data_IF_942850076611
#
_entry.id   IF_942850076611
#
_cell.length_a   1.000
_cell.length_b   1.000
_cell.length_c   1.000
_cell.angle_alpha   90.00
_cell.angle_beta   90.00
_cell.angle_gamma   90.00
#
_symmetry.space_group_name_H-M   'P 1'
#
loop_
_entity.id
_entity.type
_entity.pdbx_description
1 polymer ?
#
# COMPACT_ATOMS: atom_id res chain seq x y z
N UNK A 1 11.28 8.93 11.76
CA UNK A 1 10.55 8.21 11.66
C UNK A 1 9.51 7.84 13.20
N UNK A 2 8.13 8.17 12.64
CA UNK A 2 7.77 7.84 13.94
C UNK A 2 7.21 6.82 15.01
N UNK A 3 8.41 7.06 16.41
CA UNK A 3 8.40 5.42 16.87
C UNK A 3 7.10 5.13 17.48
N UNK A 4 6.00 6.18 17.83
CA UNK A 4 4.68 6.16 18.13
C UNK A 4 3.83 5.12 17.28
N UNK A 5 3.73 5.68 15.99
CA UNK A 5 3.04 5.15 15.38
C UNK A 5 3.61 3.61 14.71
N UNK A 6 4.34 3.35 14.52
CA UNK A 6 4.86 1.76 14.80
C UNK A 6 4.62 0.96 15.91
N UNK A 7 4.68 1.31 17.31
CA UNK A 7 4.33 1.17 18.44
C UNK A 7 2.81 0.33 17.96
N UNK A 8 2.39 1.27 17.75
CA UNK A 8 0.46 1.36 18.15
C UNK A 8 0.34 0.00 16.73
N UNK A 9 0.95 0.65 15.37
CA UNK A 9 0.84 -0.73 14.32
C UNK A 9 0.66 -1.97 14.85
N UNK A 10 2.11 -2.31 15.42
CA UNK A 10 2.51 -3.86 16.26
C UNK A 10 1.48 -4.04 17.55
N UNK A 11 0.82 -3.10 17.86
CA UNK A 11 -0.45 -3.69 19.16
C UNK A 11 -1.79 -3.86 18.25
N UNK A 12 -1.74 -3.34 17.01
CA UNK A 12 -2.97 -4.00 16.69
C UNK A 12 -3.35 -5.51 16.76
N UNK A 13 -4.24 -5.96 16.89
CA UNK A 13 -5.37 -7.24 16.66
C UNK A 13 -4.70 -7.81 15.68
N UNK A 14 -4.13 -9.36 15.78
CA UNK A 14 -3.94 -10.19 15.15
C UNK A 14 -5.01 -10.67 13.95
N UNK A 15 -5.12 -10.37 12.91
CA UNK A 15 -6.41 -10.84 11.44
C UNK A 15 -6.22 -12.37 11.79
N UNK A 16 -7.34 -12.79 12.22
CA UNK A 16 -7.48 -14.41 11.98
C UNK A 16 -7.06 -15.15 10.27
N UNK A 17 -6.61 -16.07 10.36
CA UNK A 17 -6.48 -16.55 9.08
C UNK A 17 -7.48 -16.83 8.24
N UNK A 18 -8.45 -17.41 8.89
CA UNK A 18 -10.09 -17.06 8.33
C UNK A 18 -10.19 -15.97 7.35
N UNK A 19 -10.33 -15.02 8.51
CA UNK A 19 -10.97 -13.83 8.23
C UNK A 19 -9.83 -13.30 6.79
N UNK A 20 -8.15 -13.39 7.00
CA UNK A 20 -7.39 -13.07 6.08
C UNK A 20 -7.77 -13.66 4.59
N UNK A 21 -8.40 -15.20 4.78
CA UNK A 21 -8.51 -15.83 3.45
C UNK A 21 -9.75 -15.12 3.03
N UNK A 22 -10.83 -15.14 4.07
CA UNK A 22 -11.81 -14.53 3.26
C UNK A 22 -11.60 -13.31 2.60
N UNK A 23 -11.08 -12.26 3.16
CA UNK A 23 -10.70 -11.19 2.67
C UNK A 23 -9.84 -11.32 1.49
N UNK A 24 -9.14 -11.87 1.04
CA UNK A 24 -8.21 -12.19 -0.09
C UNK A 24 -9.08 -13.44 -1.15
N UNK A 25 -10.09 -13.71 -1.05
CA UNK A 25 -11.01 -14.69 -1.69
C UNK A 25 -11.76 -13.40 -2.12
N UNK A 26 -12.53 -12.34 -1.29
CA UNK A 26 -13.47 -11.29 -2.11
C UNK A 26 -12.77 -10.33 -2.71
N UNK A 27 -11.77 -10.11 -2.61
CA UNK A 27 -10.78 -8.78 -3.07
C UNK A 27 -11.36 -8.43 -4.19
N UNK A 28 -11.72 -9.12 -5.02
CA UNK A 28 -12.41 -8.64 -6.35
C UNK A 28 -13.60 -8.29 -6.26
N UNK A 29 -14.53 -8.73 -6.07
CA UNK A 29 -15.62 -7.54 -5.41
C UNK A 29 -15.56 -6.27 -4.36
N UNK A 30 -14.40 -6.43 -3.67
CA UNK A 30 -13.97 -5.19 -2.75
C UNK A 30 -13.69 -4.29 -3.42
N UNK A 31 -12.75 -4.40 -4.81
CA UNK A 31 -12.04 -3.20 -5.61
C UNK A 31 -13.40 -3.07 -6.23
N UNK A 32 -14.24 -3.97 -6.74
CA UNK A 32 -15.22 -3.21 -7.87
C UNK A 32 -16.27 -2.36 -7.11
N UNK A 33 -16.44 -2.90 -6.26
CA UNK A 33 -17.37 -1.41 -5.28
C UNK A 33 -16.10 -0.22 -4.69
N UNK A 34 -15.09 -0.32 -4.91
CA UNK A 34 -14.59 0.78 -3.91
C UNK A 34 -14.33 1.77 -5.54
N UNK A 35 -13.67 1.32 -6.38
CA UNK A 35 -14.16 1.64 -8.10
C UNK A 35 -15.47 2.36 -7.90
N UNK A 36 -16.06 1.64 -7.91
CA UNK A 36 -17.61 1.96 -7.86
C UNK A 36 -18.20 3.42 -7.59
N UNK A 37 -17.80 3.22 -5.85
CA UNK A 37 -18.18 4.16 -4.65
C UNK A 37 -17.36 5.36 -5.41
N UNK A 38 -15.81 5.50 -5.67
CA UNK A 38 -15.20 6.70 -6.37
C UNK A 38 -15.64 7.05 -7.79
N UNK A 39 -16.33 6.39 -8.70
CA UNK A 39 -16.26 6.72 -9.81
C UNK A 39 -18.10 7.09 -10.02
N UNK A 40 -18.72 7.16 -8.90
CA UNK A 40 -20.17 7.77 -8.31
C UNK A 40 -19.74 9.01 -7.23
N UNK A 41 -18.49 9.10 -6.52
CA UNK A 41 -18.34 10.27 -5.81
C UNK A 41 -18.47 11.76 -6.53
N UNK A 42 -19.60 12.84 -6.12
CA UNK A 42 -19.91 14.06 -6.61
C UNK A 42 -18.99 14.62 -7.01
N UNK A 43 -17.87 14.83 -5.99
CA UNK A 43 -16.53 15.94 -5.96
C UNK A 43 -15.45 15.01 -6.33
N UNK A 44 -15.57 13.69 -6.80
CA UNK A 44 -14.65 13.02 -7.85
C UNK A 44 -13.06 14.05 -7.80
N UNK A 45 -13.73 15.03 -8.80
CA UNK A 45 -12.26 15.78 -9.55
C UNK A 45 -11.74 16.96 -8.65
N UNK A 46 -12.42 17.05 -7.12
CA UNK A 46 -11.41 17.82 -6.12
C UNK A 46 -10.10 16.13 -5.86
N UNK A 47 -10.94 15.04 -5.75
CA UNK A 47 -10.49 14.31 -4.98
C UNK A 47 -8.68 13.78 -5.76
N UNK A 48 -9.38 13.95 -6.96
CA UNK A 48 -8.28 13.38 -8.02
C UNK A 48 -7.32 14.36 -9.01
N UNK A 49 -7.53 15.95 -8.74
CA UNK A 49 -7.32 16.52 -9.67
C UNK A 49 -7.10 16.45 -11.04
N UNK A 50 -6.30 17.05 -11.45
CA UNK A 50 -5.90 17.03 -13.17
C UNK A 50 -5.83 15.19 -13.61
N UNK A 51 -6.06 14.15 -12.48
CA UNK A 51 -5.45 12.68 -13.31
C UNK A 51 -6.64 12.17 -13.82
N UNK A 52 -6.13 11.01 -14.95
CA UNK A 52 -6.71 9.87 -15.12
C UNK A 52 -7.68 9.10 -13.90
N UNK A 53 -8.99 8.54 -14.53
CA UNK A 53 -9.52 7.88 -13.06
C UNK A 53 -8.67 6.45 -13.13
N UNK A 54 -7.89 5.68 -14.19
CA UNK A 54 -7.07 5.04 -14.27
C UNK A 54 -5.94 4.77 -13.11
N UNK A 55 -5.62 6.09 -12.85
CA UNK A 55 -4.38 6.31 -11.71
C UNK A 55 -5.13 5.61 -10.23
N UNK A 56 -6.04 6.33 -9.91
CA UNK A 56 -6.84 5.95 -8.58
C UNK A 56 -7.47 4.36 -8.80
N UNK A 57 -8.00 3.99 -9.91
CA UNK A 57 -8.28 2.92 -9.78
C UNK A 57 -7.09 1.47 -9.91
N UNK A 58 -6.41 1.75 -10.61
CA UNK A 58 -4.60 0.72 -10.54
C UNK A 58 -4.10 1.30 -8.80
N UNK A 59 -4.38 2.41 -8.09
CA UNK A 59 -4.13 2.63 -7.01
C UNK A 59 -4.86 1.38 -5.35
N UNK A 60 -6.49 1.45 -6.09
CA UNK A 60 -7.15 0.38 -5.58
C UNK A 60 -6.97 -0.91 -5.67
N UNK A 61 -6.66 -1.40 -6.67
CA UNK A 61 -5.73 -2.51 -7.05
C UNK A 61 -4.61 -2.92 -6.05
N UNK A 62 -3.52 -1.96 -6.52
CA UNK A 62 -2.54 -2.35 -5.06
C UNK A 62 -3.21 -2.33 -4.43
N UNK A 63 -3.70 -1.24 -3.25
CA UNK A 63 -4.17 -1.49 -1.89
C UNK A 63 -4.81 -2.60 -1.75
N UNK A 64 -5.43 -3.22 -2.65
CA UNK A 64 -6.40 -4.71 -2.41
C UNK A 64 -5.36 -6.41 -2.12
N UNK A 65 -4.31 -5.91 -3.10
CA UNK A 65 -3.47 -6.82 -2.59
C UNK A 65 -2.63 -6.74 -2.14
N UNK A 66 -2.09 -5.76 -1.75
CA UNK A 66 -1.06 -5.24 -0.41
C UNK A 66 -1.50 -5.61 1.00
N UNK A 67 -2.91 -4.81 1.21
CA UNK A 67 -3.81 -5.41 2.02
C UNK A 67 -4.21 -7.06 2.47
N UNK A 68 -3.92 -7.20 1.51
CA UNK A 68 -4.12 -8.97 1.62
C UNK A 68 -2.88 -9.52 2.19
N UNK A 69 -2.13 -8.78 1.77
CA UNK A 69 -0.27 -9.85 2.10
C UNK A 69 -0.36 -9.02 3.62
N UNK A 70 -0.62 -8.07 4.03
CA UNK A 70 -0.75 -7.64 4.77
C UNK A 70 -1.60 -8.49 6.26
N UNK A 71 -2.59 -8.60 5.87
CA UNK A 71 -3.66 -9.40 6.90
C UNK A 71 -3.60 -10.58 6.86
N UNK A 72 -2.76 -11.11 5.71
CA UNK A 72 -2.33 -12.53 5.69
C UNK A 72 -0.81 -12.97 6.81
N UNK A 73 0.04 -11.80 6.84
CA UNK A 73 1.34 -11.90 7.35
C UNK A 73 1.48 -11.05 9.16
N UNK A 74 0.23 -10.64 8.81
CA UNK A 74 0.17 -10.00 10.49
C UNK A 74 0.75 -8.56 10.54
N UNK A 75 1.65 -8.02 9.45
CA UNK A 75 3.09 -7.26 9.14
C UNK A 75 2.60 -5.86 9.47
N UNK A 76 1.26 -5.09 10.49
CA UNK A 76 0.83 -4.07 10.64
C UNK A 76 1.94 -2.75 10.24
N UNK A 77 3.38 -2.91 11.22
CA UNK A 77 4.27 -1.84 11.05
C UNK A 77 4.16 -1.66 9.50
N UNK A 78 4.64 -2.43 8.62
CA UNK A 78 4.56 -1.62 7.34
C UNK A 78 3.98 -0.69 6.83
N UNK A 79 2.60 -0.96 7.29
CA UNK A 79 1.48 0.42 6.96
C UNK A 79 2.48 1.54 7.44
N UNK A 80 2.56 1.96 8.63
CA UNK A 80 3.26 2.68 9.32
C UNK A 80 4.24 3.79 8.26
N UNK A 81 4.86 2.95 7.51
CA UNK A 81 5.83 2.99 6.56
C UNK A 81 6.21 3.44 5.51
N UNK A 82 4.74 2.17 4.61
CA UNK A 82 4.49 2.71 3.54
C UNK A 82 3.43 3.72 3.10
N UNK A 83 2.60 4.24 4.03
CA UNK A 83 1.56 4.92 3.87
C UNK A 83 1.89 6.40 3.84
N UNK A 84 2.61 7.38 4.51
CA UNK A 84 3.28 8.32 4.63
C UNK A 84 3.97 8.30 3.14
N UNK A 85 4.84 7.72 2.31
CA UNK A 85 5.09 7.61 1.11
C UNK A 85 4.27 7.19 -0.43
N UNK A 86 2.77 6.72 -0.12
CA UNK A 86 2.19 6.72 -0.47
C UNK A 86 0.88 8.04 -1.26
N UNK A 87 0.90 8.83 0.03
CA UNK A 87 0.10 9.68 0.65
C UNK A 87 0.93 11.27 -0.74
N UNK A 88 2.50 11.28 -0.20
CA UNK A 88 3.27 11.94 -0.95
C UNK A 88 3.23 11.82 -2.01
N UNK A 89 3.23 10.53 -2.49
CA UNK A 89 3.38 10.01 -4.18
C UNK A 89 2.38 10.71 -5.00
N UNK A 90 0.84 10.46 -4.45
CA UNK A 90 0.10 10.76 -5.30
C UNK A 90 -0.20 11.95 -5.03
N UNK A 91 -0.32 12.58 -3.99
CA UNK A 91 -0.31 14.22 -3.37
C UNK A 91 0.40 15.01 -4.38
N UNK A 92 1.88 14.77 -4.41
CA UNK A 92 2.92 15.51 -5.88
C UNK A 92 2.36 15.64 -7.57
N UNK A 93 1.25 14.49 -7.08
CA UNK A 93 0.64 14.73 -9.10
C UNK A 93 -0.58 15.20 -8.88
N UNK A 94 -1.02 15.57 -7.73
CA UNK A 94 -2.00 16.86 -7.33
C UNK A 94 -3.47 16.08 -7.33
N UNK A 95 -3.19 14.78 -6.14
CA UNK A 95 -4.17 13.96 -5.75
C UNK A 95 -4.48 14.58 -4.34
N UNK A 96 -6.09 15.36 -3.97
CA UNK A 96 -5.78 16.02 -2.48
C UNK A 96 -5.47 14.68 -1.56
N UNK A 97 -5.74 15.13 -0.41
CA UNK A 97 -5.18 14.55 0.92
C UNK A 97 -6.65 14.09 1.42
N UNK A 98 -7.78 14.48 0.95
CA UNK A 98 -9.05 14.10 1.27
C UNK A 98 -9.50 12.55 0.74
N UNK A 99 -8.43 12.73 -0.75
CA UNK A 99 -8.93 11.29 -1.04
C UNK A 99 -8.56 10.08 -0.30
N UNK A 100 -7.77 9.89 0.18
CA UNK A 100 -7.66 9.11 1.50
C UNK A 100 -7.99 8.39 2.65
N UNK A 101 -8.91 9.30 3.30
CA UNK A 101 -10.08 8.77 4.46
C UNK A 101 -11.19 8.00 3.48
N UNK A 102 -11.60 9.01 2.30
CA UNK A 102 -12.96 8.52 1.28
C UNK A 102 -12.53 7.43 0.75
N UNK A 103 -11.28 6.48 0.13
CA UNK A 103 -11.26 5.53 -0.18
C UNK A 103 -11.42 4.45 1.06
N UNK A 104 -10.55 4.84 1.93
CA UNK A 104 -10.66 3.89 3.18
C UNK A 104 -11.92 3.59 4.00
N UNK A 105 -12.71 4.48 3.65
CA UNK A 105 -14.09 4.20 4.49
C UNK A 105 -14.85 3.42 2.97
N UNK A 106 -14.59 3.61 1.52
CA UNK A 106 -15.17 2.78 1.26
C UNK A 106 -14.63 1.52 0.93
N UNK A 107 -13.62 1.15 1.26
CA UNK A 107 -12.75 0.01 1.83
C UNK A 107 -13.97 -0.57 2.99
N UNK A 108 -13.96 0.14 3.96
CA UNK A 108 -14.52 0.04 5.55
C UNK A 108 -15.99 -0.53 4.96
N UNK A 109 -16.54 -0.09 3.75
CA UNK A 109 -18.20 -0.18 3.64
C UNK A 109 -18.29 -1.61 2.96
N UNK A 110 -17.17 -1.66 1.84
CA UNK A 110 -17.20 -3.49 0.98
C UNK A 110 -16.94 -4.21 2.07
N UNK A 111 -16.32 -4.17 3.09
CA UNK A 111 -15.73 -5.22 3.73
C UNK A 111 -16.99 -5.21 4.79
N UNK A 112 -17.87 -4.57 5.08
CA UNK A 112 -18.71 -4.61 6.48
C UNK A 112 -19.95 -5.66 4.94
N UNK A 113 -20.07 -5.28 4.28
CA UNK A 113 -21.21 -5.77 3.11
C UNK A 113 -20.71 -7.28 2.66
N UNK A 114 -19.64 -7.83 2.59
CA UNK A 114 -18.98 -8.68 1.79
C UNK A 114 -18.51 -9.70 2.86
N UNK A 115 -17.71 -9.67 4.18
CA UNK A 115 -16.95 -10.31 4.83
C UNK A 115 -18.04 -10.24 6.21
N UNK A 116 -18.28 -11.34 6.25
CA UNK A 116 -19.67 -11.62 7.72
C UNK A 116 -19.12 -12.62 8.68
N UNK A 117 -17.28 -13.47 8.29
CA UNK A 117 -16.96 -14.41 8.98
C UNK A 117 -16.54 -13.55 10.52
N UNK A 118 -16.15 -14.43 11.57
CA UNK A 118 -15.21 -13.99 12.93
C UNK A 118 -14.15 -13.57 12.37
N UNK A 119 -13.99 -12.56 13.18
CA UNK A 119 -12.68 -12.02 13.08
C UNK A 119 -12.47 -10.39 12.25
N UNK A 120 -13.46 -10.30 11.26
CA UNK A 120 -13.52 -8.97 10.34
C UNK A 120 -13.54 -8.02 11.27
N UNK A 121 -14.00 -7.59 12.64
CA UNK A 121 -13.62 -6.67 13.15
C UNK A 121 -12.02 -6.36 13.18
N UNK A 122 -10.97 -7.81 13.40
CA UNK A 122 -9.47 -7.20 13.04
C UNK A 122 -9.20 -6.37 11.89
N UNK A 123 -10.05 -7.23 10.32
CA UNK A 123 -9.66 -6.38 9.20
C UNK A 123 -9.72 -4.92 9.24
N UNK A 124 -11.49 -4.02 10.08
CA UNK A 124 -11.63 -3.06 10.43
C UNK A 124 -11.05 -2.16 11.17
N UNK A 125 -10.32 -2.85 12.35
CA UNK A 125 -9.41 -2.38 13.41
C UNK A 125 -8.12 -1.76 12.40
N UNK A 126 -7.42 -2.47 11.64
CA UNK A 126 -6.80 -1.75 10.91
C UNK A 126 -6.98 -0.67 9.91
N UNK A 127 -8.31 -0.62 8.99
CA UNK A 127 -8.79 0.36 8.06
C UNK A 127 -9.19 1.80 9.22
N UNK A 128 -9.86 1.37 10.52
CA UNK A 128 -10.20 2.27 11.55
C UNK A 128 -8.48 3.34 12.03
N UNK A 129 -8.37 2.80 12.31
CA UNK A 129 -6.34 2.41 12.60
C UNK A 129 -5.65 3.39 11.44
N UNK A 130 -5.76 3.41 10.52
CA UNK A 130 -4.99 4.37 9.09
C UNK A 130 -6.05 5.32 8.79
N UNK A 131 -7.44 5.42 8.84
CA UNK A 131 -7.99 7.12 8.99
C UNK A 131 -7.93 7.68 10.28
N UNK A 132 -7.63 6.97 11.81
CA UNK A 132 -7.41 7.92 12.93
C UNK A 132 -6.22 8.62 13.01
N UNK A 133 -5.34 7.75 11.84
CA UNK A 133 -3.79 8.51 12.34
C UNK A 133 -3.36 9.00 10.82
N UNK A 134 -4.86 9.69 10.18
CA UNK A 134 -4.56 10.23 8.66
C UNK A 134 -3.65 11.92 9.02
N UNK A 135 -3.89 12.40 9.78
CA UNK A 135 -3.05 13.56 9.81
C UNK A 135 -2.10 13.75 10.25
N UNK A 136 -1.16 12.78 10.89
CA UNK A 136 -0.11 12.23 11.11
C UNK A 136 0.46 11.72 9.64
N UNK A 137 -0.27 11.12 9.27
CA UNK A 137 0.73 10.30 7.52
C UNK A 137 0.26 11.55 6.71
N UNK A 138 -0.34 12.44 6.90
CA UNK A 138 -0.14 13.68 6.29
C UNK A 138 0.67 14.56 6.95
N UNK A 139 1.18 14.62 7.69
CA UNK A 139 1.98 15.36 8.46
C UNK A 139 3.61 14.88 8.19
N UNK A 140 3.71 13.79 8.00
CA UNK A 140 4.99 12.70 7.70
C UNK A 140 4.76 12.74 6.43
N UNK A 141 4.10 13.20 5.25
CA UNK A 141 3.74 13.39 4.23
C UNK A 141 4.57 14.43 3.12
N UNK A 142 4.51 15.39 4.13
CA UNK A 142 4.86 16.88 4.02
C UNK A 142 6.09 17.07 4.28
N UNK A 143 6.67 16.32 5.59
CA UNK A 143 8.02 16.37 5.63
C UNK A 143 9.19 16.70 4.77
N UNK A 144 10.56 17.09 5.01
CA UNK A 144 11.54 16.31 4.49
C UNK A 144 12.21 15.01 5.23
N UNK A 145 11.59 15.02 6.22
CA UNK A 145 11.93 13.40 7.13
C UNK A 145 11.59 11.99 6.48
N UNK A 146 10.39 11.84 4.77
CA UNK A 146 10.54 11.06 4.51
C UNK A 146 11.66 10.84 3.99
N UNK A 147 12.43 10.06 4.28
CA UNK A 147 13.80 9.33 3.79
C UNK A 147 13.04 9.45 2.30
N UNK A 148 14.47 9.74 1.38
CA UNK A 148 14.88 9.17 0.55
C UNK A 148 14.99 7.77 0.77
N UNK A 149 14.46 7.33 -0.34
CA UNK A 149 14.62 5.91 0.02
C UNK A 149 16.40 5.28 0.76
N UNK A 150 16.89 4.57 1.28
CA UNK A 150 17.96 4.45 2.17
C UNK A 150 18.37 3.34 0.76
N UNK A 151 19.45 4.31 0.25
CA UNK A 151 20.15 3.79 -1.21
C UNK A 151 20.65 2.01 -0.73
N UNK A 152 19.87 1.10 -1.62
CA UNK A 152 20.26 0.07 -1.13
C UNK A 152 21.66 -0.53 -0.67
N UNK A 153 21.50 -1.26 0.45
CA UNK A 153 23.04 -1.93 1.37
C UNK A 153 23.29 -2.43 -0.36
N UNK A 154 24.98 -1.98 -0.43
CA UNK A 154 25.19 -2.27 -1.27
C UNK A 154 25.26 -3.96 -2.38
N UNK A 155 25.10 -5.09 -1.09
CA UNK A 155 24.87 -6.35 -1.29
C UNK A 155 23.72 -6.65 -2.25
N UNK A 156 22.25 -5.30 -2.47
CA UNK A 156 21.26 -5.42 -2.68
C UNK A 156 20.85 -4.76 -4.08
N UNK A 157 21.89 -3.79 -4.64
CA UNK A 157 21.48 -3.19 -6.01
C UNK A 157 21.60 -4.01 -7.22
N UNK A 158 22.41 -5.23 -7.05
CA UNK A 158 22.62 -5.57 -8.59
C UNK A 158 21.09 -6.68 -8.62
N UNK A 159 20.38 -7.01 -7.30
CA UNK A 159 18.86 -7.87 -7.46
C UNK A 159 17.83 -6.55 -7.25
N UNK A 160 18.16 -5.85 -6.49
CA UNK A 160 17.07 -4.20 -7.07
C UNK A 160 16.92 -4.15 -8.08
N UNK A 161 17.83 -3.80 -9.14
CA UNK A 161 18.34 -3.83 -10.74
C UNK A 161 17.45 -4.65 -11.79
N UNK A 162 17.99 -5.95 -11.53
CA UNK A 162 17.41 -6.91 -11.79
C UNK A 162 15.74 -6.95 -11.40
N UNK A 163 15.12 -6.50 -10.56
CA UNK A 163 14.06 -7.04 -10.21
C UNK A 163 13.05 -5.90 -10.86
N UNK A 164 13.68 -4.37 -10.87
CA UNK A 164 13.34 -3.46 -11.70
C UNK A 164 12.98 -3.48 -12.84
N UNK A 165 13.98 -4.05 -13.90
CA UNK A 165 14.10 -4.39 -15.13
C UNK A 165 12.73 -5.47 -15.19
N UNK A 166 12.67 -6.59 -14.25
CA UNK A 166 11.70 -7.43 -14.50
C UNK A 166 9.64 -7.21 -14.44
N UNK A 167 9.98 -6.45 -13.34
CA UNK A 167 9.08 -5.42 -13.49
C UNK A 167 8.68 -4.62 -14.69
N UNK A 168 9.74 -3.65 -15.43
CA UNK A 168 9.07 -2.86 -16.29
C UNK A 168 9.10 -3.64 -17.39
N UNK A 169 9.59 -4.79 -17.58
CA UNK A 169 9.39 -5.60 -18.65
C UNK A 169 8.11 -6.78 -18.48
N UNK A 170 7.42 -6.69 -17.55
CA UNK A 170 6.23 -7.26 -17.70
C UNK A 170 6.20 -8.51 -17.00
N UNK A 171 7.78 -8.93 -16.86
CA UNK A 171 8.23 -10.47 -16.37
C UNK A 171 7.68 -10.92 -14.63
N UNK A 172 6.57 -11.21 -14.20
CA UNK A 172 6.27 -11.28 -13.12
C UNK A 172 6.89 -12.08 -12.47
N UNK A 173 7.04 -13.31 -13.26
CA UNK A 173 7.48 -14.61 -12.79
C UNK A 173 9.45 -14.63 -12.69
N UNK A 174 9.99 -13.43 -13.47
CA UNK A 174 11.33 -13.24 -12.56
C UNK A 174 11.15 -12.29 -11.44
N UNK A 175 10.66 -11.66 -11.21
CA UNK A 175 10.15 -10.95 -10.69
C UNK A 175 10.10 -11.78 -9.04
N UNK A 176 8.98 -12.56 -9.02
CA UNK A 176 8.76 -13.62 -8.51
C UNK A 176 10.08 -14.32 -7.38
N UNK A 177 10.70 -15.09 -8.60
CA UNK A 177 12.06 -15.80 -8.21
C UNK A 177 13.10 -15.31 -7.46
N UNK A 178 13.20 -13.91 -7.91
CA UNK A 178 14.25 -12.86 -7.33
C UNK A 178 13.35 -13.40 -5.83
N UNK A 179 12.26 -12.84 -5.40
CA UNK A 179 11.52 -12.22 -3.78
C UNK A 179 11.69 -13.84 -3.45
N UNK A 180 11.33 -14.59 -3.92
CA UNK A 180 11.40 -16.53 -3.22
C UNK A 180 12.69 -16.64 -3.08
N UNK A 181 13.80 -16.03 -3.70
CA UNK A 181 15.67 -16.45 -3.42
C UNK A 181 15.81 -15.61 -2.39
N UNK A 182 15.35 -14.27 -1.95
CA UNK A 182 15.52 -13.27 -1.23
C UNK A 182 14.77 -13.22 -0.05
N UNK A 183 13.54 -13.56 0.53
CA UNK A 183 12.71 -13.92 1.41
C UNK A 183 12.71 -15.44 1.98
N UNK A 184 14.01 -15.62 2.39
CA UNK A 184 13.45 -17.60 2.90
C UNK A 184 12.70 -17.49 4.36
N UNK A 185 12.39 -16.69 4.44
CA UNK A 185 12.02 -16.52 6.15
C UNK A 185 11.17 -14.64 6.29
N UNK A 186 10.36 -14.85 7.32
CA UNK A 186 9.46 -14.01 7.34
C UNK A 186 10.48 -12.40 8.02
N UNK A 187 11.66 -12.89 8.40
CA UNK A 187 12.59 -11.71 8.89
C UNK A 187 12.99 -10.83 7.79
N UNK A 188 13.52 -11.70 6.11
CA UNK A 188 13.89 -11.09 5.44
C UNK A 188 13.15 -10.41 4.68
N UNK A 189 11.50 -10.29 5.01
CA UNK A 189 10.77 -9.68 4.01
C UNK A 189 10.81 -8.12 4.25
N UNK A 190 11.10 -7.51 5.62
CA UNK A 190 11.58 -6.01 5.75
C UNK A 190 12.55 -5.65 5.09
N UNK A 191 13.88 -6.41 4.76
CA UNK A 191 14.79 -6.25 4.02
C UNK A 191 14.31 -6.32 2.88
N UNK A 192 13.74 -6.96 1.96
CA UNK A 192 13.68 -7.39 0.28
C UNK A 192 13.43 -6.51 0.02
N UNK A 193 11.89 -5.55 0.89
CA UNK A 193 10.56 -4.43 0.99
C UNK A 193 11.64 -2.96 0.31
N UNK A 194 12.60 -3.08 1.88
CA UNK A 194 13.22 -1.49 2.33
C UNK A 194 14.68 -1.36 0.90
N UNK A 195 15.17 -2.51 0.73
CA UNK A 195 16.47 -2.64 -0.29
C UNK A 195 16.42 -2.71 -1.92
N UNK A 196 14.93 -3.38 -2.18
CA UNK A 196 14.54 -4.21 -3.41
C UNK A 196 13.41 -3.13 -3.90
N UNK A 197 12.22 -3.72 -3.35
CA UNK A 197 10.78 -3.36 -3.93
C UNK A 197 11.02 -1.96 -3.28
N UNK A 198 10.63 -0.93 -2.14
CA UNK A 198 10.86 0.17 -2.62
C UNK A 198 11.80 1.11 -3.63
N UNK A 199 12.85 0.98 -3.30
CA UNK A 199 13.94 1.88 -4.93
C UNK A 199 13.18 1.56 -5.65
N UNK A 200 13.53 0.48 -6.22
CA UNK A 200 12.71 -0.23 -7.62
C UNK A 200 11.56 0.81 -8.03
N UNK A 201 10.62 0.62 -7.39
CA UNK A 201 9.59 1.45 -7.18
C UNK A 201 9.54 3.06 -7.05
N UNK A 202 10.55 3.54 -6.51
CA UNK A 202 10.64 5.14 -6.29
C UNK A 202 11.55 5.41 -7.96
N UNK A 203 12.25 4.37 -8.48
CA UNK A 203 12.90 4.67 -10.13
C UNK A 203 11.99 4.45 -11.07
N UNK A 204 11.18 3.29 -10.65
CA UNK A 204 9.28 3.86 -11.69
C UNK A 204 8.83 5.07 -11.65
N UNK A 205 8.92 5.33 -10.39
CA UNK A 205 7.96 6.75 -10.00
C UNK A 205 8.88 8.12 -10.88
N UNK A 206 10.50 7.92 -10.38
CA UNK A 206 10.90 8.86 -11.20
C UNK A 206 10.79 8.86 -12.55
N UNK A 207 10.79 7.92 -13.51
CA UNK A 207 10.99 7.54 -14.58
C UNK A 207 9.81 8.58 -15.08
N UNK A 208 8.32 7.74 -14.92
CA UNK A 208 7.46 8.20 -14.84
C UNK A 208 6.81 9.84 -14.61
N UNK A 209 8.14 10.61 -13.72
CA UNK A 209 7.91 11.70 -13.63
C UNK A 209 8.51 12.85 -15.18
N UNK A 210 9.74 11.83 -15.08
CA UNK A 210 10.44 12.40 -16.61
C UNK A 210 9.97 12.14 -17.98
N UNK A 211 8.76 11.36 -17.89
CA UNK A 211 8.01 10.40 -19.07
C UNK A 211 8.92 9.73 -19.63
N UNK A 212 9.50 8.74 -18.98
CA UNK A 212 10.33 7.48 -19.55
C UNK A 212 9.53 6.28 -19.31
#
# INVERSE_FOLDING_TARGET
>A
MDHSLLNIARSLQHVPPEAAAEYERQKGVLLEEVNRAFNEHPDKTHLLGPNPSALIENNHLNHVMFMSSIFRLNQFELLAKVIPWVYRAYHTKGVSYDYFPFELEAWIESIRKHITVPGVDAILAVYAWMISNHDRFVHLAKSHELVEPALPENAFIELKERFLVAILTAKTSHALEIAKKTVPSHDHLESFFMNIVQPAMYDIGRKWELGE
#
